data_IF_614417421277
#
_entry.id   IF_614417421277
#
_cell.length_a   1.000
_cell.length_b   1.000
_cell.length_c   1.000
_cell.angle_alpha   90.00
_cell.angle_beta   90.00
_cell.angle_gamma   90.00
#
_symmetry.space_group_name_H-M   'P 1'
#
loop_
_entity.id
_entity.type
_entity.pdbx_description
1 polymer ?
#
# COMPACT_ATOMS: atom_id res chain seq x y z
N UNK A 1 -7.65 -6.64 13.96
CA UNK A 1 -7.38 -7.11 15.07
C UNK A 1 -7.64 -5.55 15.65
N UNK A 2 -8.12 -5.11 16.11
CA UNK A 2 -8.16 -3.48 16.58
C UNK A 2 -7.77 -3.16 17.79
N UNK A 3 -6.63 -2.76 18.14
CA UNK A 3 -5.98 -2.37 19.39
C UNK A 3 -6.83 -0.93 19.74
N UNK A 4 -7.26 -1.22 21.16
CA UNK A 4 -7.68 0.44 21.60
C UNK A 4 -6.58 1.11 22.43
N UNK A 5 -6.43 2.67 21.84
CA UNK A 5 -5.96 3.62 22.81
C UNK A 5 -6.56 4.34 23.54
N UNK A 6 -6.75 4.37 25.14
CA UNK A 6 -7.48 4.91 25.83
C UNK A 6 -6.59 6.22 26.06
N UNK A 7 -7.51 7.80 25.26
CA UNK A 7 -6.79 8.71 25.08
C UNK A 7 -6.85 9.34 26.94
N UNK A 8 -5.45 9.61 27.16
CA UNK A 8 -5.58 10.99 28.30
C UNK A 8 -5.56 12.18 27.80
N UNK A 9 -6.10 13.00 28.64
CA UNK A 9 -6.68 14.49 28.47
C UNK A 9 -5.21 15.49 28.45
N UNK A 10 -5.63 16.29 27.61
CA UNK A 10 -4.53 17.68 27.25
C UNK A 10 -5.04 18.66 27.00
N UNK A 11 -5.11 19.77 27.61
CA UNK A 11 -5.98 20.97 27.40
C UNK A 11 -5.28 21.79 26.13
N UNK A 12 -6.55 22.66 25.40
CA UNK A 12 -6.24 24.18 25.07
C UNK A 12 -5.65 24.14 23.27
N UNK A 13 -6.27 23.99 22.51
CA UNK A 13 -5.40 25.10 21.14
C UNK A 13 -6.40 26.17 20.96
N UNK A 14 -5.36 26.83 20.38
CA UNK A 14 -5.82 28.10 19.97
C UNK A 14 -6.78 28.15 18.76
N UNK A 15 -7.75 28.87 18.34
CA UNK A 15 -7.92 28.97 16.63
C UNK A 15 -7.34 29.78 16.02
N UNK A 16 -7.35 28.91 14.28
CA UNK A 16 -6.84 29.85 13.34
C UNK A 16 -7.84 30.05 12.53
N UNK A 17 -7.89 31.29 11.91
CA UNK A 17 -8.80 31.56 10.85
C UNK A 17 -8.32 31.38 9.63
N UNK A 18 -9.71 31.24 8.88
CA UNK A 18 -9.62 30.89 7.21
C UNK A 18 -9.66 32.28 6.36
N UNK A 19 -8.47 31.43 5.56
CA UNK A 19 -8.61 32.78 3.89
C UNK A 19 -8.45 31.60 2.88
N UNK A 20 -9.45 32.20 1.82
CA UNK A 20 -9.77 31.67 0.66
C UNK A 20 -9.01 32.53 -0.72
N UNK A 21 -8.62 31.82 -1.28
CA UNK A 21 -8.42 32.08 -2.87
C UNK A 21 -8.71 31.19 -3.52
N UNK A 22 -9.67 30.94 -5.16
CA UNK A 22 -9.85 31.32 -6.21
C UNK A 22 -8.92 31.00 -7.18
N UNK A 23 -9.83 30.35 -8.27
CA UNK A 23 -9.29 30.36 -9.68
C UNK A 23 -8.80 31.06 -10.34
N UNK A 24 -7.81 30.91 -11.79
CA UNK A 24 -7.90 31.37 -12.80
C UNK A 24 -7.78 30.40 -13.68
N UNK A 25 -8.42 30.73 -15.15
CA UNK A 25 -8.90 30.16 -16.08
C UNK A 25 -8.42 29.67 -17.76
N UNK A 26 -8.59 29.03 -18.61
CA UNK A 26 -8.50 28.36 -19.79
C UNK A 26 -8.56 29.31 -20.55
N UNK A 27 -8.16 28.76 -21.78
CA UNK A 27 -8.51 29.20 -23.19
C UNK A 27 -9.10 28.74 -23.87
N UNK A 28 -10.54 28.82 -24.77
CA UNK A 28 -10.79 28.51 -25.83
C UNK A 28 -9.20 29.32 -27.33
N UNK A 29 -9.86 28.88 -28.49
CA UNK A 29 -10.25 28.19 -29.04
C UNK A 29 -10.34 28.68 -30.57
N UNK A 30 -10.74 28.05 -31.86
CA UNK A 30 -10.97 28.13 -33.48
C UNK A 30 -9.92 28.45 -34.20
N UNK A 31 -10.48 27.91 -35.28
CA UNK A 31 -9.79 28.08 -36.33
C UNK A 31 -10.26 26.65 -37.62
N UNK A 32 -11.85 26.79 -38.15
CA UNK A 32 -11.92 26.40 -39.08
C UNK A 32 -11.49 26.61 -40.77
N UNK A 33 -11.80 25.67 -41.81
CA UNK A 33 -11.81 26.06 -42.99
C UNK A 33 -12.25 24.33 -43.71
N UNK A 34 -12.91 24.46 -44.69
CA UNK A 34 -13.56 23.21 -45.10
C UNK A 34 -12.98 22.37 -46.64
N UNK A 35 -13.31 21.25 -46.83
CA UNK A 35 -13.72 20.25 -48.03
C UNK A 35 -12.78 20.91 -49.31
N UNK A 36 -12.66 20.48 -50.16
CA UNK A 36 -12.86 19.98 -51.50
C UNK A 36 -12.40 18.65 -51.97
N UNK A 37 -13.83 17.67 -52.20
CA UNK A 37 -13.56 16.59 -52.73
C UNK A 37 -12.87 16.32 -54.21
N UNK A 38 -12.18 15.16 -54.36
CA UNK A 38 -12.08 15.10 -55.30
C UNK A 38 -12.02 13.32 -55.83
N UNK A 39 -12.39 12.55 -56.93
CA UNK A 39 -12.85 10.88 -56.73
C UNK A 39 -12.23 10.38 -57.42
N UNK A 40 -12.08 9.15 -57.66
CA UNK A 40 -11.50 7.66 -58.38
C UNK A 40 -9.63 7.84 -58.00
N UNK A 41 -9.21 6.54 -58.32
CA UNK A 41 -9.77 5.23 -58.33
C UNK A 41 -9.41 4.53 -57.47
N UNK A 42 -9.92 3.27 -56.80
CA UNK A 42 -9.17 2.04 -56.47
C UNK A 42 -8.36 1.37 -56.96
N UNK A 43 -7.25 1.08 -56.85
CA UNK A 43 -6.07 0.37 -57.70
C UNK A 43 -4.60 0.44 -56.37
N UNK A 44 -4.49 -0.80 -56.26
CA UNK A 44 -3.34 -1.30 -55.85
C UNK A 44 -2.57 -1.35 -54.37
N UNK A 45 -2.39 -2.73 -53.74
CA UNK A 45 -1.96 -2.29 -52.17
C UNK A 45 -0.34 -2.49 -52.45
N UNK A 46 0.03 -0.75 -52.20
CA UNK A 46 1.34 -0.69 -51.71
C UNK A 46 1.66 -1.23 -50.56
N UNK A 47 2.63 -2.19 -50.47
CA UNK A 47 3.36 -3.25 -49.61
C UNK A 47 4.31 -2.03 -49.38
N UNK A 48 4.63 -1.03 -48.25
CA UNK A 48 5.27 -0.36 -48.06
C UNK A 48 6.02 -1.29 -47.25
N UNK A 49 7.46 -1.91 -48.44
CA UNK A 49 8.95 -2.26 -47.50
C UNK A 49 8.98 -1.06 -46.94
N UNK A 50 9.56 -1.52 -45.75
CA UNK A 50 10.06 -0.81 -44.67
C UNK A 50 11.52 -1.47 -45.38
N UNK A 51 12.27 -0.78 -45.81
CA UNK A 51 13.22 -0.79 -46.42
C UNK A 51 14.46 -1.14 -45.02
N UNK A 52 15.32 -1.76 -45.35
CA UNK A 52 16.72 -2.19 -44.98
C UNK A 52 16.99 -1.98 -43.56
N UNK A 53 16.23 -2.54 -42.38
CA UNK A 53 17.27 -2.86 -40.86
C UNK A 53 18.27 -4.35 -41.42
N UNK A 54 18.93 -4.14 -42.88
CA UNK A 54 19.88 -5.41 -43.05
C UNK A 54 21.46 -4.36 -42.68
N UNK A 55 21.88 -4.67 -40.87
CA UNK A 55 22.77 -4.29 -40.62
C UNK A 55 22.95 -4.13 -39.20
N UNK A 56 21.83 -4.13 -38.29
CA UNK A 56 22.37 -3.75 -36.74
C UNK A 56 22.92 -5.78 -36.25
N UNK A 57 23.98 -5.93 -36.17
CA UNK A 57 24.67 -7.02 -35.79
C UNK A 57 23.51 -7.18 -34.00
N UNK A 58 23.05 -8.04 -33.62
CA UNK A 58 23.07 -8.42 -32.56
C UNK A 58 23.60 -8.05 -31.32
N UNK A 59 23.17 -6.97 -30.50
CA UNK A 59 24.18 -6.84 -29.52
C UNK A 59 24.47 -7.75 -28.98
N UNK A 60 25.99 -8.28 -29.37
CA UNK A 60 26.60 -9.42 -28.50
C UNK A 60 27.06 -9.27 -27.64
N UNK A 61 26.09 -9.60 -26.55
CA UNK A 61 26.78 -9.96 -25.24
C UNK A 61 28.15 -10.13 -25.18
N UNK A 62 29.01 -9.22 -25.33
CA UNK A 62 30.51 -9.78 -25.50
C UNK A 62 30.50 -9.80 -23.93
N UNK A 63 30.31 -11.58 -23.24
CA UNK A 63 31.06 -11.69 -21.87
C UNK A 63 31.95 -11.19 -21.59
N UNK A 64 32.39 -9.57 -20.59
CA UNK A 64 33.60 -10.36 -19.94
C UNK A 64 33.26 -11.28 -19.30
N UNK A 65 34.62 -12.05 -18.67
CA UNK A 65 34.36 -13.47 -18.07
C UNK A 65 34.34 -13.03 -16.61
N UNK A 66 33.70 -12.08 -16.41
CA UNK A 66 33.68 -11.67 -15.31
C UNK A 66 32.47 -12.92 -14.59
N UNK A 67 33.05 -13.37 -12.90
CA UNK A 67 32.08 -14.56 -12.90
C UNK A 67 30.96 -14.27 -12.72
N UNK A 68 29.88 -14.89 -13.61
CA UNK A 68 28.10 -14.34 -13.28
C UNK A 68 27.98 -14.51 -11.63
N UNK A 69 27.87 -13.40 -11.23
CA UNK A 69 27.73 -13.73 -9.94
C UNK A 69 25.83 -14.14 -10.16
N UNK A 70 25.30 -15.23 -9.50
CA UNK A 70 24.04 -15.85 -9.29
C UNK A 70 22.57 -14.49 -8.78
N UNK A 71 22.22 -14.11 -9.45
CA UNK A 71 21.24 -12.86 -9.49
C UNK A 71 19.92 -13.26 -9.10
N UNK A 72 19.91 -14.16 -8.03
CA UNK A 72 18.54 -14.75 -7.52
C UNK A 72 18.06 -14.10 -5.95
N UNK A 73 16.33 -13.68 -5.81
CA UNK A 73 16.18 -13.38 -5.11
C UNK A 73 16.46 -13.58 -3.68
N UNK A 74 16.71 -12.70 -2.52
CA UNK A 74 16.59 -13.46 -1.55
C UNK A 74 15.31 -14.61 -0.75
N UNK A 75 16.12 -15.35 0.00
CA UNK A 75 15.13 -16.80 0.58
C UNK A 75 13.67 -15.63 1.24
N UNK A 76 12.82 -16.52 0.75
CA UNK A 76 11.59 -15.84 1.43
C UNK A 76 10.97 -14.73 0.80
N UNK A 77 11.73 -13.95 -0.31
CA UNK A 77 10.84 -13.19 -0.78
C UNK A 77 10.79 -13.45 -2.18
N UNK A 78 9.37 -12.73 -3.02
CA UNK A 78 8.93 -13.07 -4.12
C UNK A 78 8.81 -12.17 -5.46
N UNK A 79 8.48 -12.49 -5.96
CA UNK A 79 8.21 -11.71 -7.35
C UNK A 79 7.09 -12.02 -7.72
N UNK A 80 6.28 -10.69 -7.81
CA UNK A 80 4.60 -11.01 -8.42
C UNK A 80 5.06 -10.59 -9.78
N UNK A 81 4.97 -11.47 -11.16
CA UNK A 81 4.49 -10.77 -12.14
C UNK A 81 3.29 -11.27 -12.97
N UNK A 82 3.19 -10.67 -14.13
CA UNK A 82 1.80 -10.91 -14.87
C UNK A 82 1.78 -12.41 -15.15
N UNK A 83 0.87 -12.43 -15.07
CA UNK A 83 -0.39 -12.15 -14.96
C UNK A 83 -0.89 -11.92 -13.23
N UNK A 84 -0.51 -12.67 -12.49
CA UNK A 84 -0.61 -12.58 -10.91
C UNK A 84 -0.39 -11.27 -10.45
N UNK A 85 0.16 -10.34 -11.16
CA UNK A 85 0.16 -8.89 -10.16
C UNK A 85 -1.01 -8.18 -10.81
N UNK A 86 -1.96 -8.54 -11.65
CA UNK A 86 -2.80 -8.01 -11.82
C UNK A 86 -4.07 -8.77 -11.04
N UNK A 87 -3.74 -9.67 -10.34
CA UNK A 87 -4.88 -9.98 -9.60
C UNK A 87 -4.94 -9.40 -8.31
N UNK A 88 -3.62 -9.36 -7.68
CA UNK A 88 -2.77 -8.19 -6.80
C UNK A 88 -3.48 -6.95 -6.92
N UNK A 89 -3.35 -6.17 -7.96
CA UNK A 89 -3.80 -5.06 -8.43
C UNK A 89 -5.32 -4.99 -7.70
N UNK A 90 -6.50 -5.70 -8.57
CA UNK A 90 -7.71 -5.89 -8.15
C UNK A 90 -7.82 -6.36 -6.78
N UNK A 91 -7.29 -7.07 -6.28
CA UNK A 91 -7.28 -7.42 -5.09
C UNK A 91 -7.77 -5.89 -3.60
N UNK A 92 -6.10 -5.26 -4.19
CA UNK A 92 -5.87 -4.00 -3.84
C UNK A 92 -7.01 -3.17 -3.84
N UNK A 93 -7.40 -2.69 -5.21
CA UNK A 93 -8.63 -1.62 -5.61
C UNK A 93 -9.74 -1.97 -5.08
N UNK A 94 -10.25 -3.77 -4.39
CA UNK A 94 -11.54 -4.31 -4.16
C UNK A 94 -11.72 -3.59 -2.72
N UNK A 95 -9.91 -3.43 -2.19
CA UNK A 95 -9.78 -3.46 -0.50
C UNK A 95 -10.70 -1.46 -0.73
N UNK A 96 -9.53 -0.73 -1.66
CA UNK A 96 -9.51 0.69 -1.87
C UNK A 96 -11.30 0.82 -1.41
N UNK A 97 -11.94 0.60 -2.72
CA UNK A 97 -13.10 0.42 -3.06
C UNK A 97 -14.11 0.68 -1.77
N UNK A 98 -14.15 -0.16 -1.21
CA UNK A 98 -15.01 -0.74 0.21
C UNK A 98 -14.98 0.55 1.50
N UNK A 99 -13.43 0.37 1.54
CA UNK A 99 -12.42 1.54 2.91
C UNK A 99 -12.92 3.00 2.70
N UNK A 100 -12.65 3.45 1.52
CA UNK A 100 -12.89 4.60 0.98
C UNK A 100 -14.26 5.05 0.47
N UNK A 101 -15.45 4.22 0.50
CA UNK A 101 -16.74 5.02 0.48
C UNK A 101 -17.32 4.58 2.11
N UNK A 102 -16.21 4.23 3.17
CA UNK A 102 -16.56 4.63 4.36
C UNK A 102 -15.60 6.22 4.96
N UNK A 103 -15.12 6.75 3.83
CA UNK A 103 -14.25 7.63 4.10
C UNK A 103 -13.07 7.25 5.17
N UNK A 104 -12.43 6.22 5.10
CA UNK A 104 -11.32 5.74 5.34
C UNK A 104 -10.15 6.63 4.38
N UNK A 105 -9.34 7.35 4.53
CA UNK A 105 -8.28 7.88 3.92
C UNK A 105 -7.08 7.09 3.88
N UNK A 106 -6.33 6.74 2.22
CA UNK A 106 -5.10 6.03 2.27
C UNK A 106 -3.64 6.92 3.06
N UNK A 107 -3.12 6.55 3.85
CA UNK A 107 -1.66 6.90 4.30
C UNK A 107 -0.54 5.51 3.91
N UNK A 108 0.32 6.42 3.97
CA UNK A 108 1.64 5.46 3.44
C UNK A 108 2.99 5.66 4.23
N UNK A 109 2.83 5.30 5.29
CA UNK A 109 4.13 5.44 6.54
C UNK A 109 5.32 4.78 5.60
N UNK A 110 6.49 5.29 6.28
CA UNK A 110 7.72 4.98 6.00
C UNK A 110 8.10 3.25 5.59
N UNK A 111 8.65 2.98 5.26
CA UNK A 111 9.17 1.62 5.06
C UNK A 111 9.73 0.76 6.46
N UNK A 112 11.52 1.55 6.62
CA UNK A 112 11.65 1.38 7.83
C UNK A 112 11.36 2.56 8.74
N UNK A 113 11.86 2.29 10.22
CA UNK A 113 11.20 3.26 11.26
C UNK A 113 12.53 2.67 12.24
N UNK A 114 12.77 4.14 13.49
CA UNK A 114 13.40 3.53 14.58
C UNK A 114 12.97 2.23 14.59
N UNK A 115 13.85 1.35 15.58
CA UNK A 115 13.58 0.32 16.76
C UNK A 115 12.58 0.67 17.52
N UNK A 116 12.80 1.58 18.31
CA UNK A 116 11.70 2.21 19.16
C UNK A 116 10.18 2.13 18.85
N UNK A 117 9.97 2.05 17.75
CA UNK A 117 8.68 2.20 17.38
C UNK A 117 8.06 1.00 17.64
N UNK A 118 8.49 -0.18 17.58
CA UNK A 118 8.39 -1.41 17.99
C UNK A 118 8.00 -2.16 19.08
N UNK A 119 9.67 -1.26 19.77
CA UNK A 119 9.60 -1.99 21.32
C UNK A 119 8.44 -1.37 22.16
N UNK A 120 8.08 -0.53 21.92
CA UNK A 120 6.74 0.41 23.25
C UNK A 120 5.33 -0.72 22.67
N UNK A 121 5.35 -1.70 22.08
CA UNK A 121 4.13 -2.38 21.91
C UNK A 121 4.09 -3.02 23.45
N UNK A 122 3.84 -3.01 24.47
CA UNK A 122 4.01 -3.62 25.83
C UNK A 122 3.75 -5.10 25.81
N UNK A 123 3.29 -5.40 24.39
CA UNK A 123 2.37 -6.89 24.20
C UNK A 123 2.75 -6.79 22.78
N UNK A 124 4.08 -6.70 22.26
CA UNK A 124 4.29 -6.95 21.09
C UNK A 124 5.23 -8.36 21.20
N UNK A 125 4.05 -9.69 20.98
CA UNK A 125 4.13 -11.11 20.94
C UNK A 125 5.58 -11.17 20.83
N UNK A 126 6.08 -11.76 21.37
CA UNK A 126 7.49 -12.33 21.51
C UNK A 126 8.12 -12.91 19.62
N UNK A 127 7.41 -12.98 19.47
CA UNK A 127 7.36 -13.16 17.76
C UNK A 127 7.85 -11.88 16.95
N UNK A 128 6.77 -10.40 17.35
CA UNK A 128 7.28 -9.40 16.39
C UNK A 128 8.47 -9.18 16.77
N UNK A 129 8.86 -9.09 18.25
CA UNK A 129 10.36 -8.70 18.43
C UNK A 129 11.49 -9.42 17.86
N UNK A 130 11.30 -10.83 18.22
CA UNK A 130 12.29 -11.77 17.66
C UNK A 130 12.55 -12.01 16.20
N UNK A 131 11.76 -11.32 15.67
CA UNK A 131 11.66 -11.69 13.92
C UNK A 131 11.82 -10.30 12.69
N UNK A 132 11.81 -9.37 13.91
CA UNK A 132 12.72 -8.26 12.96
C UNK A 132 13.80 -7.93 12.12
N UNK A 133 13.32 -6.89 11.07
CA UNK A 133 14.84 -7.08 10.42
C UNK A 133 15.34 -5.68 10.79
N UNK A 134 16.41 -6.01 11.61
CA UNK A 134 17.18 -4.73 12.32
C UNK A 134 18.36 -4.69 11.72
N UNK A 135 18.93 -3.06 11.82
CA UNK A 135 20.26 -2.60 10.82
C UNK A 135 20.39 -1.35 11.02
N UNK A 136 21.52 -0.64 11.43
CA UNK A 136 22.66 0.40 11.90
C UNK A 136 22.79 1.21 9.95
N UNK A 137 22.31 2.09 10.02
CA UNK A 137 22.12 2.93 9.08
C UNK A 137 23.84 3.91 9.14
N UNK A 138 24.44 4.69 8.43
CA UNK A 138 25.50 5.13 8.19
C UNK A 138 25.66 6.42 9.25
N UNK A 139 25.02 6.55 9.58
CA UNK A 139 24.79 7.84 10.73
C UNK A 139 24.81 7.07 11.91
N UNK A 140 25.21 5.58 12.34
CA UNK A 140 25.03 4.87 13.81
C UNK A 140 23.52 4.78 13.93
N UNK A 141 22.18 5.15 13.40
CA UNK A 141 20.90 4.67 14.15
C UNK A 141 20.57 3.48 14.10
N UNK A 142 20.22 2.86 14.86
CA UNK A 142 19.16 1.59 14.50
C UNK A 142 17.97 1.99 14.35
N UNK A 143 17.41 0.91 13.28
CA UNK A 143 16.77 1.11 11.94
C UNK A 143 16.06 -0.66 11.79
N UNK A 144 14.81 -0.34 11.88
CA UNK A 144 14.30 -1.93 11.47
C UNK A 144 13.07 -1.35 10.21
N UNK A 145 13.12 -3.20 9.66
CA UNK A 145 12.07 -2.70 8.37
C UNK A 145 10.93 -2.90 9.12
N UNK A 146 9.69 -2.16 8.93
CA UNK A 146 8.44 -2.49 9.68
C UNK A 146 7.98 -3.78 9.59
N UNK A 147 7.53 -4.54 10.68
CA UNK A 147 7.01 -6.05 10.16
C UNK A 147 5.56 -5.93 10.75
N UNK A 148 5.23 -4.89 10.36
CA UNK A 148 3.17 -4.47 10.62
C UNK A 148 3.55 -3.02 10.22
N UNK A 149 2.37 -2.30 10.19
CA UNK A 149 2.11 -1.03 9.54
C UNK A 149 1.47 -0.44 10.92
N UNK A 150 0.59 -1.06 12.12
CA UNK A 150 0.18 -0.11 12.88
C UNK A 150 0.51 0.56 13.88
N UNK A 151 1.89 -0.07 14.01
CA UNK A 151 3.37 1.16 15.06
C UNK A 151 2.91 2.32 14.31
N UNK A 152 3.61 1.86 12.83
CA UNK A 152 4.18 3.38 12.15
C UNK A 152 2.87 4.20 11.53
N UNK A 153 1.64 3.89 11.87
CA UNK A 153 0.61 4.80 11.54
C UNK A 153 0.23 5.15 13.01
N UNK A 154 0.63 4.71 14.20
CA UNK A 154 0.35 5.45 15.31
C UNK A 154 1.20 6.28 15.26
N UNK A 155 2.42 6.01 15.10
CA UNK A 155 4.14 6.98 15.20
C UNK A 155 3.48 7.76 14.21
N UNK A 156 2.75 7.63 12.89
CA UNK A 156 2.34 8.59 12.51
C UNK A 156 0.82 9.74 12.76
N UNK A 157 0.01 8.98 13.04
CA UNK A 157 -0.59 9.98 14.04
C UNK A 157 -0.43 11.00 15.07
N UNK A 158 0.63 10.45 16.01
CA UNK A 158 0.98 10.95 17.37
C UNK A 158 1.74 12.35 16.55
N UNK A 159 2.57 12.19 15.27
CA UNK A 159 3.75 12.68 15.20
C UNK A 159 3.25 14.16 14.52
N UNK A 160 2.24 14.06 13.16
CA UNK A 160 1.40 14.82 12.56
C UNK A 160 0.18 15.13 13.39
N UNK A 161 -0.58 15.08 14.49
CA UNK A 161 -1.77 15.36 15.23
C UNK A 161 -3.04 16.08 14.12
N UNK A 162 -3.65 14.78 13.12
CA UNK A 162 -4.30 15.00 12.33
C UNK A 162 -5.96 14.79 12.93
N UNK A 163 -6.77 15.60 12.28
CA UNK A 163 -8.07 15.87 13.35
C UNK A 163 -8.95 14.26 13.46
N UNK A 164 -9.27 14.26 14.62
CA UNK A 164 -10.04 13.08 15.15
C UNK A 164 -11.52 13.33 14.56
N UNK A 165 -11.93 11.73 14.45
CA UNK A 165 -11.66 10.34 14.32
C UNK A 165 -10.99 10.47 13.26
N UNK A 166 -9.91 10.19 13.20
CA UNK A 166 -8.74 10.07 12.15
C UNK A 166 -9.17 8.56 11.50
N UNK A 167 -9.65 8.37 10.49
CA UNK A 167 -10.03 7.23 9.58
C UNK A 167 -9.10 6.82 8.78
N UNK A 168 -8.18 6.14 8.74
CA UNK A 168 -7.10 5.50 7.66
C UNK A 168 -7.26 4.09 7.06
N UNK A 169 -6.93 3.63 5.78
CA UNK A 169 -6.00 2.33 4.95
C UNK A 169 -4.71 2.62 4.74
N UNK A 170 -4.54 1.48 4.66
CA UNK A 170 -2.99 1.55 3.98
C UNK A 170 -2.90 0.26 3.18
N UNK A 171 -1.59 -0.20 2.38
CA UNK A 171 -1.74 -1.14 1.66
C UNK A 171 -0.09 -1.06 1.48
N UNK A 172 0.77 -2.46 1.80
CA UNK A 172 2.09 -2.49 1.40
C UNK A 172 2.74 -3.58 2.02
N UNK A 173 4.00 -3.94 1.79
CA UNK A 173 4.87 -4.83 2.07
C UNK A 173 5.34 -4.36 3.22
N UNK A 174 5.61 -6.09 4.53
CA UNK A 174 5.86 -5.84 5.71
C UNK A 174 7.15 -7.09 6.03
N UNK A 175 7.87 -6.82 6.30
CA UNK A 175 8.90 -7.96 7.01
C UNK A 175 9.05 -8.87 8.32
N UNK A 176 9.53 -9.37 8.12
CA UNK A 176 9.78 -10.89 9.44
C UNK A 176 10.80 -11.63 8.58
N UNK A 177 11.80 -11.57 10.00
CA UNK A 177 13.05 -12.66 9.85
C UNK A 177 12.49 -14.23 10.21
N UNK A 178 11.56 -14.97 9.36
CA UNK A 178 10.62 -15.96 9.99
C UNK A 178 11.05 -17.08 9.17
N UNK A 179 11.19 -18.13 9.86
CA UNK A 179 11.60 -19.42 8.84
C UNK A 179 10.95 -19.40 7.74
N UNK A 180 10.72 -19.94 6.75
CA UNK A 180 10.24 -20.00 5.27
C UNK A 180 9.24 -21.05 5.43
N UNK A 181 7.82 -20.95 5.72
CA UNK A 181 7.05 -21.89 5.67
C UNK A 181 5.54 -21.90 4.43
N UNK A 182 5.11 -22.52 4.53
CA UNK A 182 3.93 -22.59 3.59
C UNK A 182 3.03 -21.44 3.94
N UNK A 183 2.82 -20.33 3.04
CA UNK A 183 1.98 -19.21 3.32
C UNK A 183 2.54 -18.31 4.16
N UNK A 184 4.01 -18.37 4.42
CA UNK A 184 4.74 -17.60 5.50
C UNK A 184 5.82 -16.95 4.40
N UNK A 185 5.95 -15.54 4.65
CA UNK A 185 7.38 -15.20 4.01
C UNK A 185 7.78 -14.29 4.29
N UNK A 186 9.50 -14.10 4.04
CA UNK A 186 9.95 -12.63 4.89
C UNK A 186 9.74 -11.41 4.55
N UNK A 187 8.92 -10.96 3.47
CA UNK A 187 8.52 -10.43 2.98
C UNK A 187 6.87 -10.60 2.45
N UNK A 188 6.26 -9.60 3.39
CA UNK A 188 4.60 -10.35 2.48
C UNK A 188 3.98 -8.74 3.05
N UNK A 189 2.53 -8.67 2.06
CA UNK A 189 1.98 -7.40 1.65
C UNK A 189 0.79 -8.04 2.87
N UNK A 190 0.03 -6.52 3.46
CA UNK A 190 -1.08 -6.15 4.03
C UNK A 190 -1.70 -4.98 3.61
N UNK A 191 -2.93 -5.42 3.91
CA UNK A 191 -4.07 -4.08 3.80
C UNK A 191 -4.64 -4.50 4.88
N UNK A 192 -5.10 -3.02 5.71
CA UNK A 192 -5.92 -2.82 6.60
C UNK A 192 -6.10 -1.50 6.83
N UNK A 193 -6.87 -1.30 8.17
CA UNK A 193 -7.75 0.08 8.36
C UNK A 193 -7.58 0.19 9.66
N UNK A 194 -6.85 1.55 9.93
CA UNK A 194 -6.82 1.75 11.48
C UNK A 194 -7.58 3.07 11.77
N UNK A 195 -8.67 3.16 13.24
CA UNK A 195 -9.24 4.57 13.30
C UNK A 195 -8.82 5.14 14.60
N UNK A 196 -8.17 6.04 14.95
CA UNK A 196 -7.34 6.67 16.10
C UNK A 196 -8.70 7.81 16.61
N UNK A 197 -8.32 8.30 18.03
CA UNK A 197 -8.66 9.67 18.45
C UNK A 197 -10.19 9.24 18.87
N UNK A 198 -10.64 8.15 18.54
CA UNK A 198 -12.56 7.94 19.66
C UNK A 198 -12.36 6.81 19.91
N UNK A 199 -12.97 6.49 20.93
CA UNK A 199 -13.76 5.17 21.54
C UNK A 199 -15.06 5.15 21.49
N UNK A 200 -15.36 4.31 20.27
CA UNK A 200 -16.84 4.32 20.06
C UNK A 200 -16.88 2.63 19.71
N UNK A 201 -17.76 1.89 20.50
CA UNK A 201 -18.28 1.00 19.82
C UNK A 201 -18.82 0.24 18.39
N UNK A 202 -19.83 1.53 17.90
CA UNK A 202 -19.96 1.00 16.79
C UNK A 202 -18.72 1.06 15.43
N UNK A 203 -17.53 1.14 15.80
CA UNK A 203 -16.18 1.41 14.79
C UNK A 203 -15.94 0.13 14.64
N UNK A 204 -16.24 -1.15 15.96
CA UNK A 204 -15.82 -2.02 15.77
C UNK A 204 -17.18 -3.21 15.04
N UNK A 205 -18.23 -2.89 15.02
CA UNK A 205 -19.11 -3.24 14.12
C UNK A 205 -18.81 -2.33 13.04
N UNK A 206 -18.45 -1.57 12.74
CA UNK A 206 -18.25 -0.75 11.35
C UNK A 206 -16.79 -1.53 10.69
N UNK A 207 -15.77 -1.95 11.65
CA UNK A 207 -14.81 -2.97 10.57
C UNK A 207 -14.83 -4.06 10.41
N UNK A 208 -15.85 -4.71 11.19
CA UNK A 208 -16.63 -6.13 10.75
C UNK A 208 -17.49 -6.13 9.44
N UNK A 209 -18.23 -4.96 9.74
CA UNK A 209 -19.22 -4.74 8.18
C UNK A 209 -18.20 -4.24 7.21
N UNK A 210 -16.92 -3.72 6.98
CA UNK A 210 -16.19 -3.32 5.78
C UNK A 210 -15.25 -4.72 5.80
N UNK A 211 -14.53 -5.57 6.45
CA UNK A 211 -14.34 -7.05 6.29
C UNK A 211 -14.98 -7.82 5.48
N UNK A 212 -16.96 -8.03 6.02
CA UNK A 212 -17.14 -9.16 5.57
C UNK A 212 -17.83 -8.53 3.90
N UNK A 213 -17.93 -7.14 3.73
CA UNK A 213 -18.13 -6.78 1.85
C UNK A 213 -17.53 -6.87 1.23
N UNK A 214 -16.31 -6.53 1.88
CA UNK A 214 -14.71 -6.63 1.51
C UNK A 214 -14.87 -8.24 0.34
N UNK A 215 -14.81 -9.26 2.04
CA UNK A 215 -15.36 -10.17 1.33
C UNK A 215 -15.95 -10.86 0.23
N UNK A 216 -17.26 -10.36 0.59
CA UNK A 216 -18.91 -9.94 -0.75
C UNK A 216 -18.34 -9.95 -1.63
N UNK A 217 -17.42 -8.69 -2.01
CA UNK A 217 -16.73 -8.05 -3.17
C UNK A 217 -15.80 -9.10 -3.75
N UNK A 218 -14.75 -10.09 -3.15
CA UNK A 218 -14.56 -10.98 -3.45
C UNK A 218 -14.83 -12.16 -4.01
N UNK A 219 -16.24 -12.60 -3.99
CA UNK A 219 -17.04 -13.80 -4.28
C UNK A 219 -16.59 -14.86 -2.90
N UNK A 220 -16.62 -14.43 -1.57
CA UNK A 220 -15.86 -15.27 -0.42
C UNK A 220 -16.83 -15.89 0.44
N UNK A 221 -18.15 -15.34 0.07
CA UNK A 221 -18.95 -15.29 0.97
C UNK A 221 -19.71 -16.72 1.06
N UNK A 222 -19.19 -17.92 0.87
CA UNK A 222 -19.94 -19.18 2.06
C UNK A 222 -19.17 -20.25 2.33
N UNK A 223 -18.87 -20.38 3.36
CA UNK A 223 -17.58 -21.28 4.46
C UNK A 223 -16.56 -21.75 4.61
N UNK A 224 -15.90 -20.25 4.08
CA UNK A 224 -14.63 -20.59 3.62
C UNK A 224 -13.78 -19.43 4.93
N UNK A 225 -14.52 -18.12 5.41
CA UNK A 225 -13.68 -17.64 6.40
C UNK A 225 -15.33 -17.24 7.43
N UNK A 226 -14.24 -17.93 9.04
CA UNK A 226 -14.77 -17.17 9.85
C UNK A 226 -14.72 -16.30 10.78
N UNK A 227 -15.30 -15.39 11.51
CA UNK A 227 -14.82 -14.60 12.29
C UNK A 227 -14.91 -15.08 13.69
N UNK A 228 -13.84 -14.79 14.84
CA UNK A 228 -13.95 -15.03 15.62
C UNK A 228 -13.57 -13.63 16.74
N UNK A 229 -14.97 -13.37 17.44
CA UNK A 229 -14.86 -11.93 18.40
C UNK A 229 -14.54 -12.63 19.76
N UNK A 230 -13.43 -12.34 20.39
CA UNK A 230 -12.65 -12.18 21.93
C UNK A 230 -12.57 -11.18 22.71
N UNK A 231 -13.16 -10.54 23.25
CA UNK A 231 -12.73 -9.70 24.25
C UNK A 231 -12.00 -10.22 25.69
N UNK A 232 -10.86 -9.85 25.29
CA UNK A 232 -9.84 -9.40 26.93
C UNK A 232 -10.28 -8.47 27.88
N UNK A 233 -10.64 -9.03 28.46
CA UNK A 233 -11.33 -8.13 30.02
C UNK A 233 -9.92 -6.94 30.56
N UNK A 234 -10.05 -5.98 31.07
CA UNK A 234 -8.79 -5.15 31.60
C UNK A 234 -8.84 -5.85 33.00
N UNK A 235 -7.84 -6.56 33.04
CA UNK A 235 -7.37 -6.37 34.66
C UNK A 235 -7.44 -5.01 35.37
N UNK A 236 -8.09 -5.05 36.03
CA UNK A 236 -8.16 -3.45 36.99
C UNK A 236 -7.20 -3.24 37.84
#
# INVERSE_FOLDING_TARGET
MTTRWGAASMPGAPQASTRSSAAGPAPDGLGSRRSHGDSSPCGEKRKTEIAGFAGRRPLSWRAVAEPIVDYSRPKGTRDILPPESQRWRRLVGVFADVVEGAGYGLVVPPMFEHVEVFHRLGEATDVVAKEMYEFTDRGGRRLALRPEQTASVVRMFVENRPTVPWKVWYAGSNFRAENVQRGRYRQFDQVGIEVLGVDDPYLDVEVIALAWRFFQRLGLCAGAAGAQLTRRGRRS
#
